data_IF_542015352849
#
_entry.id   IF_542015352849
#
_cell.length_a   1.000
_cell.length_b   1.000
_cell.length_c   1.000
_cell.angle_alpha   90.00
_cell.angle_beta   90.00
_cell.angle_gamma   90.00
#
_symmetry.space_group_name_H-M   'P 1'
#
loop_
_entity.id
_entity.type
_entity.pdbx_description
1 polymer ?
#
# COMPACT_ATOMS: atom_id res chain seq x y z
N UNK A 1 -51.51 -49.54 -43.27
CA UNK A 1 -50.04 -50.70 -42.42
C UNK A 1 -48.67 -49.42 -43.10
N UNK A 2 -48.84 -47.97 -42.36
CA UNK A 2 -47.46 -47.32 -42.63
C UNK A 2 -46.56 -47.19 -41.53
N UNK A 3 -46.08 -48.03 -41.07
CA UNK A 3 -44.98 -48.36 -40.03
C UNK A 3 -43.27 -47.44 -40.66
N UNK A 4 -43.44 -46.31 -39.64
CA UNK A 4 -42.02 -45.89 -39.36
C UNK A 4 -40.59 -45.73 -40.30
N UNK A 5 -40.54 -44.52 -40.69
CA UNK A 5 -38.97 -44.27 -41.38
C UNK A 5 -38.79 -42.68 -40.80
N UNK A 6 -39.77 -42.38 -40.53
CA UNK A 6 -38.75 -40.83 -39.29
C UNK A 6 -38.04 -41.56 -38.40
N UNK A 7 -37.16 -40.91 -37.47
CA UNK A 7 -36.42 -40.93 -36.66
C UNK A 7 -34.66 -42.24 -37.02
N UNK A 8 -33.88 -42.01 -37.64
CA UNK A 8 -33.10 -42.21 -37.45
C UNK A 8 -31.73 -41.40 -37.85
N UNK A 9 -31.63 -40.08 -37.32
CA UNK A 9 -31.09 -39.16 -37.04
C UNK A 9 -30.82 -38.84 -35.78
N UNK A 10 -30.19 -39.13 -35.21
CA UNK A 10 -29.59 -38.24 -33.73
C UNK A 10 -29.19 -37.46 -33.94
N UNK A 11 -29.48 -36.75 -32.81
CA UNK A 11 -28.82 -34.84 -32.61
C UNK A 11 -27.42 -34.25 -33.23
N UNK A 12 -26.71 -35.29 -34.05
CA UNK A 12 -25.58 -35.03 -34.71
C UNK A 12 -25.33 -35.39 -35.58
N UNK A 13 -24.78 -34.51 -36.74
CA UNK A 13 -25.22 -35.13 -38.49
C UNK A 13 -24.47 -36.27 -38.54
N UNK A 14 -24.25 -36.45 -39.93
CA UNK A 14 -23.17 -37.56 -40.23
C UNK A 14 -22.06 -37.46 -40.47
N UNK A 15 -21.07 -38.69 -40.17
CA UNK A 15 -20.08 -38.22 -39.54
C UNK A 15 -19.15 -38.24 -41.08
N UNK A 16 -18.11 -36.99 -41.13
CA UNK A 16 -17.26 -36.42 -42.46
C UNK A 16 -16.32 -37.54 -42.64
N UNK A 17 -17.08 -38.17 -44.05
CA UNK A 17 -16.10 -39.27 -44.76
C UNK A 17 -14.45 -38.57 -44.95
N UNK A 18 -13.64 -39.97 -44.68
CA UNK A 18 -12.50 -39.03 -45.00
C UNK A 18 -12.12 -38.45 -46.61
N UNK A 19 -11.57 -37.66 -46.91
CA UNK A 19 -11.07 -36.73 -48.09
C UNK A 19 -10.04 -37.14 -48.32
N UNK A 20 -9.85 -38.02 -49.18
CA UNK A 20 -8.36 -38.29 -50.01
C UNK A 20 -7.79 -37.18 -50.42
N UNK A 21 -8.18 -36.02 -51.31
CA UNK A 21 -7.74 -35.03 -51.69
C UNK A 21 -7.94 -33.83 -50.41
N UNK A 22 -8.00 -34.51 -49.19
CA UNK A 22 -7.53 -33.86 -47.58
C UNK A 22 -6.12 -33.46 -47.76
N UNK A 23 -5.60 -32.30 -48.75
CA UNK A 23 -4.48 -31.76 -48.06
C UNK A 23 -4.27 -31.36 -46.70
N UNK A 24 -3.99 -32.15 -45.72
CA UNK A 24 -3.91 -31.41 -44.08
C UNK A 24 -3.34 -30.27 -43.88
N UNK A 25 -3.58 -29.56 -42.71
CA UNK A 25 -2.80 -28.19 -43.08
C UNK A 25 -1.74 -28.08 -43.57
N UNK A 26 -1.99 -26.88 -44.45
CA UNK A 26 -1.00 -26.42 -45.60
C UNK A 26 0.75 -26.62 -44.69
N UNK A 27 1.29 -27.55 -45.73
CA UNK A 27 2.70 -28.24 -45.48
C UNK A 27 3.80 -26.77 -45.83
N UNK A 28 3.57 -25.76 -46.44
CA UNK A 28 4.54 -24.71 -46.36
C UNK A 28 4.01 -23.69 -45.07
N UNK A 29 4.30 -23.79 -43.49
CA UNK A 29 4.10 -22.74 -42.61
C UNK A 29 5.75 -22.12 -42.61
N UNK A 30 5.99 -21.13 -42.90
CA UNK A 30 6.89 -20.51 -42.48
C UNK A 30 6.79 -20.26 -40.87
N UNK A 31 7.82 -20.22 -40.05
CA UNK A 31 8.28 -20.06 -38.85
C UNK A 31 7.50 -18.39 -37.95
N UNK A 32 6.44 -18.69 -37.91
CA UNK A 32 5.68 -17.32 -37.38
C UNK A 32 6.08 -16.81 -36.21
N UNK A 33 6.94 -17.20 -35.46
CA UNK A 33 7.24 -17.49 -34.16
C UNK A 33 8.56 -16.98 -33.99
N UNK A 34 9.15 -17.19 -34.77
CA UNK A 34 10.72 -16.60 -34.25
C UNK A 34 11.39 -15.25 -33.79
N UNK A 35 10.43 -14.37 -34.87
CA UNK A 35 10.80 -12.36 -34.47
C UNK A 35 9.61 -12.23 -33.01
N UNK A 36 8.51 -13.22 -32.67
CA UNK A 36 7.89 -12.82 -31.45
C UNK A 36 9.13 -13.58 -30.49
N UNK A 37 9.27 -14.91 -30.73
CA UNK A 37 10.41 -15.51 -29.41
C UNK A 37 11.37 -14.39 -29.25
N UNK A 38 12.19 -13.85 -30.14
CA UNK A 38 13.21 -12.85 -30.12
C UNK A 38 12.93 -11.50 -29.27
N UNK A 39 11.75 -10.89 -29.72
CA UNK A 39 11.30 -10.16 -28.91
C UNK A 39 10.91 -10.40 -27.46
N UNK A 40 10.47 -11.25 -27.05
CA UNK A 40 10.34 -11.98 -25.72
C UNK A 40 11.55 -12.41 -24.83
N UNK A 41 12.54 -12.85 -25.62
CA UNK A 41 13.98 -13.16 -25.07
C UNK A 41 14.37 -11.80 -24.95
N UNK A 42 13.88 -10.36 -25.35
CA UNK A 42 14.98 -9.33 -25.31
C UNK A 42 14.01 -8.60 -23.79
N UNK A 43 12.68 -8.70 -24.32
CA UNK A 43 11.85 -8.10 -22.87
C UNK A 43 12.11 -8.84 -21.42
N UNK A 44 12.06 -10.18 -21.22
CA UNK A 44 12.55 -10.94 -20.56
C UNK A 44 14.36 -10.55 -19.49
N UNK A 45 15.58 -10.24 -20.71
CA UNK A 45 16.89 -9.67 -20.39
C UNK A 45 16.61 -8.62 -19.75
N UNK A 46 15.35 -7.43 -20.51
CA UNK A 46 15.18 -6.10 -19.79
C UNK A 46 14.94 -6.47 -18.47
N UNK A 47 13.71 -7.20 -18.73
CA UNK A 47 13.30 -7.02 -17.29
C UNK A 47 13.80 -7.64 -16.09
N UNK A 48 14.61 -8.64 -15.91
CA UNK A 48 15.74 -8.92 -15.56
C UNK A 48 17.14 -8.02 -15.03
N UNK A 49 17.02 -7.18 -16.11
CA UNK A 49 18.34 -6.15 -15.97
C UNK A 49 17.54 -5.08 -14.95
N UNK A 50 16.13 -4.49 -15.26
CA UNK A 50 15.66 -3.79 -14.31
C UNK A 50 15.48 -4.09 -12.65
N UNK A 51 15.32 -5.39 -12.87
CA UNK A 51 14.98 -6.21 -11.33
C UNK A 51 16.56 -6.23 -11.13
N UNK A 52 17.81 -6.50 -11.08
CA UNK A 52 19.33 -6.06 -10.87
C UNK A 52 19.40 -4.57 -10.38
N UNK A 53 18.70 -3.96 -11.41
CA UNK A 53 19.17 -2.52 -11.10
C UNK A 53 17.96 -1.85 -9.58
N UNK A 54 17.14 -2.37 -9.15
CA UNK A 54 16.52 -2.16 -8.32
C UNK A 54 17.03 -2.67 -7.02
N UNK A 55 17.32 -4.09 -7.47
CA UNK A 55 18.10 -4.87 -5.83
C UNK A 55 19.09 -3.92 -5.62
N UNK A 56 20.31 -3.66 -6.42
CA UNK A 56 21.47 -3.03 -5.67
C UNK A 56 21.07 -1.54 -5.64
N UNK A 57 20.14 -0.72 -6.10
CA UNK A 57 19.72 0.35 -5.96
C UNK A 57 18.72 0.75 -4.76
N UNK A 58 18.36 -0.04 -4.73
CA UNK A 58 16.83 -0.44 -3.71
C UNK A 58 17.28 -0.49 -2.19
N UNK A 59 16.57 0.16 -1.73
CA UNK A 59 16.82 -0.38 0.23
C UNK A 59 15.67 -0.77 0.59
N UNK A 60 15.75 -2.37 0.78
CA UNK A 60 14.63 -2.89 1.18
C UNK A 60 14.12 -2.61 2.78
N UNK A 61 14.88 -1.99 3.22
CA UNK A 61 14.38 -1.46 4.62
C UNK A 61 12.90 -0.58 4.27
N UNK A 62 12.77 0.16 3.38
CA UNK A 62 11.61 1.03 2.95
C UNK A 62 10.71 -0.11 3.05
N UNK A 63 10.47 -1.48 2.57
CA UNK A 63 9.09 -2.04 2.30
C UNK A 63 9.00 -2.81 3.82
N UNK A 64 10.44 -3.01 4.84
CA UNK A 64 10.48 -3.50 6.45
C UNK A 64 9.30 -2.88 7.09
N UNK A 65 10.29 -1.18 7.59
CA UNK A 65 9.74 -0.50 8.26
C UNK A 65 9.19 0.60 7.52
N UNK A 66 8.11 0.94 8.66
CA UNK A 66 7.22 2.30 7.93
C UNK A 66 8.59 3.33 8.56
N UNK A 67 7.62 4.71 7.82
CA UNK A 67 8.72 6.11 7.87
C UNK A 67 7.89 7.13 8.58
N UNK A 68 8.68 7.90 9.24
CA UNK A 68 7.44 9.04 9.94
C UNK A 68 8.25 10.31 8.92
N UNK A 69 7.19 11.35 8.72
CA UNK A 69 7.48 12.56 7.69
C UNK A 69 8.82 13.21 7.50
N UNK A 70 9.69 12.75 8.71
CA UNK A 70 10.94 13.00 8.72
C UNK A 70 11.90 12.40 7.77
N UNK A 71 11.52 11.05 7.54
CA UNK A 71 12.59 10.26 6.84
C UNK A 71 13.03 9.45 7.62
N UNK A 72 12.55 9.13 8.80
CA UNK A 72 13.46 8.44 10.13
C UNK A 72 12.31 6.83 10.03
N UNK A 73 12.83 5.89 10.13
CA UNK A 73 12.35 4.60 10.16
C UNK A 73 11.98 3.78 11.63
N UNK A 74 10.65 3.84 12.20
CA UNK A 74 10.50 3.23 13.39
C UNK A 74 10.82 1.90 13.74
N UNK A 75 11.36 1.95 15.11
CA UNK A 75 11.96 0.51 15.21
C UNK A 75 13.30 -0.09 14.37
N UNK A 76 13.86 0.80 13.89
CA UNK A 76 15.26 0.50 13.55
C UNK A 76 16.25 0.81 14.16
N UNK A 77 17.46 -0.20 14.91
CA UNK A 77 18.40 -0.05 15.23
C UNK A 77 19.59 0.93 14.87
N UNK A 78 20.08 1.78 15.70
CA UNK A 78 20.85 3.05 15.88
C UNK A 78 19.61 4.25 15.04
N UNK A 79 18.71 4.62 15.04
CA UNK A 79 17.64 5.65 14.65
C UNK A 79 17.17 6.36 16.49
N UNK A 80 17.09 7.40 15.75
CA UNK A 80 15.94 8.19 17.39
C UNK A 80 14.57 7.41 17.65
N UNK A 81 14.47 6.40 16.50
CA UNK A 81 13.00 5.83 16.56
C UNK A 81 12.88 4.33 16.96
N UNK A 82 14.08 4.06 17.71
CA UNK A 82 14.35 2.58 17.57
C UNK A 82 13.61 2.04 18.62
N UNK A 83 12.77 2.56 20.12
CA UNK A 83 12.41 2.21 20.50
C UNK A 83 11.09 2.53 19.96
N UNK A 84 10.24 3.09 19.20
CA UNK A 84 9.06 3.42 18.83
C UNK A 84 8.86 2.56 17.55
N UNK A 85 7.88 1.71 17.55
CA UNK A 85 7.95 0.82 16.01
C UNK A 85 6.36 0.86 16.01
N UNK A 86 6.01 1.75 15.99
CA UNK A 86 4.38 1.80 15.60
C UNK A 86 4.19 2.85 14.82
N UNK A 87 3.64 3.28 13.90
CA UNK A 87 3.46 4.90 13.22
C UNK A 87 2.00 5.22 13.49
N UNK A 88 1.79 6.78 13.94
CA UNK A 88 0.65 7.11 14.04
C UNK A 88 0.38 8.60 13.28
N UNK A 89 -0.48 8.35 12.64
CA UNK A 89 -1.26 9.77 12.00
C UNK A 89 -1.68 10.91 12.82
N UNK A 90 -1.73 12.09 12.17
CA UNK A 90 -2.00 13.43 13.43
C UNK A 90 -3.65 13.20 12.98
N UNK A 91 -3.55 12.73 11.72
CA UNK A 91 -5.48 12.89 11.11
C UNK A 91 -5.47 11.45 9.95
N UNK A 92 -5.74 10.57 10.74
CA UNK A 92 -5.83 9.46 9.13
C UNK A 92 -7.27 9.96 8.47
N UNK A 93 -8.34 10.46 8.86
CA UNK A 93 -9.13 11.17 7.86
C UNK A 93 -8.77 11.77 6.67
N UNK A 94 -7.70 12.72 6.80
CA UNK A 94 -7.12 13.51 5.72
C UNK A 94 -6.47 12.32 4.62
N UNK A 95 -5.91 10.82 5.16
CA UNK A 95 -5.62 9.93 4.43
C UNK A 95 -7.01 9.19 3.81
N UNK A 96 -8.32 9.35 3.81
CA UNK A 96 -9.44 8.63 3.19
C UNK A 96 -9.58 9.67 1.83
N UNK A 97 -8.85 10.55 1.76
CA UNK A 97 -9.08 11.68 0.27
C UNK A 97 -8.34 11.13 -1.03
N UNK A 98 -9.50 11.55 -1.72
CA UNK A 98 -8.53 10.80 -3.33
C UNK A 98 -6.99 11.53 -3.73
N UNK A 99 -6.84 12.72 -2.87
CA UNK A 99 -5.61 13.17 -3.66
C UNK A 99 -4.30 12.65 -2.83
N UNK A 100 -4.34 10.74 -1.91
CA UNK A 100 -3.40 10.40 -1.28
C UNK A 100 -3.15 9.61 -2.64
N UNK A 101 -4.26 9.17 -3.60
CA UNK A 101 -3.92 7.98 -5.15
C UNK A 101 -2.82 8.73 -5.56
N UNK A 102 -2.65 9.98 -5.53
CA UNK A 102 -1.60 10.58 -6.22
C UNK A 102 -0.04 10.93 -5.98
N UNK A 103 -0.25 11.24 -4.93
CA UNK A 103 1.01 11.54 -4.11
C UNK A 103 1.65 10.15 -3.04
N UNK A 104 0.75 9.10 -3.40
CA UNK A 104 0.73 7.68 -2.72
C UNK A 104 1.33 8.02 -0.66
N UNK A 105 0.93 9.14 -0.51
CA UNK A 105 1.84 9.70 0.59
C UNK A 105 0.58 10.82 1.27
N UNK A 106 0.02 10.34 2.66
CA UNK A 106 -0.90 11.03 3.58
C UNK A 106 -0.47 12.83 3.51
N UNK A 107 -1.43 13.45 2.88
CA UNK A 107 -1.25 15.18 3.90
C UNK A 107 -1.16 15.11 5.46
N UNK A 108 -0.47 14.26 6.06
CA UNK A 108 -0.49 14.58 7.44
C UNK A 108 0.88 14.18 7.98
N UNK A 109 1.40 14.68 8.89
CA UNK A 109 2.72 14.28 9.86
C UNK A 109 2.27 13.24 10.42
N UNK A 110 2.96 12.11 10.02
CA UNK A 110 3.21 10.83 10.78
C UNK A 110 4.19 10.83 11.84
N UNK A 111 4.19 10.45 12.78
CA UNK A 111 4.91 10.25 14.06
C UNK A 111 5.73 8.35 14.21
N UNK A 112 6.33 8.34 14.65
CA UNK A 112 6.80 6.84 14.71
C UNK A 112 6.44 7.28 16.77
N UNK A 113 6.01 6.13 17.27
CA UNK A 113 5.11 6.29 18.52
C UNK A 113 5.71 4.72 19.02
N UNK A 114 6.08 4.92 20.03
CA UNK A 114 6.07 3.39 21.36
C UNK A 114 4.45 2.60 21.69
N UNK A 115 3.99 3.24 21.92
CA UNK A 115 2.40 2.89 22.25
C UNK A 115 1.39 3.66 21.73
N UNK A 116 -0.08 3.21 21.07
CA UNK A 116 -0.77 4.32 20.59
C UNK A 116 -1.65 4.54 21.55
N UNK A 117 -2.14 5.94 21.27
CA UNK A 117 -3.34 6.37 22.35
C UNK A 117 -4.08 5.40 22.77
N UNK A 118 -4.25 5.53 23.95
CA UNK A 118 -5.50 4.78 25.02
C UNK A 118 -6.51 5.51 25.12
N UNK A 119 -6.39 6.59 24.98
CA UNK A 119 -7.64 7.74 26.07
C UNK A 119 -7.98 8.86 24.14
N UNK A 120 -8.99 9.11 24.38
CA UNK A 120 -9.20 10.71 23.90
C UNK A 120 -8.68 11.71 24.86
N UNK A 121 -8.07 12.42 24.01
CA UNK A 121 -7.33 14.26 24.83
C UNK A 121 -7.19 15.05 23.55
N UNK A 122 -7.84 16.53 23.64
CA UNK A 122 -7.50 17.40 23.11
C UNK A 122 -6.43 18.20 23.15
N UNK A 123 -5.90 19.38 22.28
CA UNK A 123 -5.02 20.07 22.53
C UNK A 123 -5.57 21.24 23.58
N UNK A 124 -6.36 22.00 23.56
CA UNK A 124 -7.34 22.73 24.53
C UNK A 124 -7.48 22.34 25.89
N UNK A 125 -7.78 20.70 26.03
CA UNK A 125 -7.72 20.83 27.50
C UNK A 125 -6.19 20.04 27.97
N UNK A 126 -5.37 19.86 27.41
CA UNK A 126 -3.94 19.46 27.09
C UNK A 126 -3.38 21.07 27.78
N UNK A 127 -4.34 22.19 27.06
CA UNK A 127 -3.38 23.48 27.72
C UNK A 127 -4.38 23.79 29.06
N UNK A 128 -5.20 24.00 29.62
CA UNK A 128 -5.83 23.76 29.93
C UNK A 128 -5.69 23.40 31.79
N UNK A 129 -5.19 22.06 31.42
CA UNK A 129 -4.61 21.24 32.34
C UNK A 129 -3.03 20.65 32.29
N UNK A 130 -2.69 21.64 31.70
CA UNK A 130 -1.04 21.61 31.59
C UNK A 130 -0.08 20.51 32.10
N UNK A 131 -0.20 20.59 33.73
CA UNK A 131 0.59 20.04 34.32
C UNK A 131 0.26 18.45 34.34
N UNK A 132 -1.03 17.88 34.23
CA UNK A 132 -1.43 16.54 34.08
C UNK A 132 -1.27 15.98 32.51
N UNK A 133 -1.59 16.76 32.34
CA UNK A 133 -1.90 15.93 30.38
C UNK A 133 -0.80 16.13 29.77
N UNK A 134 0.15 17.19 29.59
CA UNK A 134 1.28 17.25 28.54
C UNK A 134 1.96 16.07 29.16
N UNK A 135 2.45 15.63 29.69
CA UNK A 135 3.38 13.87 30.11
C UNK A 135 3.43 12.87 29.02
N UNK A 136 1.53 12.95 29.22
CA UNK A 136 1.27 11.85 27.80
C UNK A 136 0.64 12.26 26.49
N UNK A 137 0.44 13.60 26.39
CA UNK A 137 0.14 14.48 24.74
C UNK A 137 1.67 14.35 24.45
N UNK A 138 2.41 14.87 24.49
CA UNK A 138 3.94 15.48 24.39
C UNK A 138 4.81 14.30 23.56
N UNK A 139 4.37 12.87 24.10
CA UNK A 139 4.83 11.81 22.72
C UNK A 139 4.38 11.76 22.05
N UNK A 140 2.91 12.47 21.12
CA UNK A 140 2.42 12.50 19.80
C UNK A 140 2.83 13.78 19.48
N UNK A 141 3.36 14.55 19.61
CA UNK A 141 3.88 15.74 19.44
C UNK A 141 5.19 15.41 18.43
N UNK A 142 5.56 16.68 17.65
CA UNK A 142 7.28 17.06 17.50
C UNK A 142 8.26 16.66 17.93
N UNK A 143 9.23 15.95 17.32
CA UNK A 143 10.32 15.99 18.47
C UNK A 143 11.08 17.46 18.80
N UNK A 144 11.52 17.71 20.10
CA UNK A 144 11.52 19.00 19.90
C UNK A 144 10.27 20.12 20.52
N UNK A 145 9.48 19.51 20.04
CA UNK A 145 8.19 20.66 20.89
C UNK A 145 8.13 20.69 22.15
N UNK A 146 8.48 21.85 22.76
CA UNK A 146 8.76 22.07 23.94
C UNK A 146 7.68 23.33 24.79
N UNK A 147 7.28 24.09 23.54
CA UNK A 147 6.19 25.14 24.39
C UNK A 147 4.96 25.40 23.78
N UNK A 148 4.26 24.91 25.09
CA UNK A 148 2.69 24.97 24.97
C UNK A 148 2.02 26.43 25.03
N UNK A 149 2.90 27.25 24.89
CA UNK A 149 2.48 28.55 24.90
C UNK A 149 2.16 29.06 23.32
N UNK A 150 2.19 28.58 22.63
CA UNK A 150 2.54 28.77 21.13
C UNK A 150 0.50 28.81 20.89
N UNK A 151 -0.20 29.44 20.22
CA UNK A 151 -1.60 29.29 19.97
C UNK A 151 -1.57 28.56 19.34
N UNK A 152 -3.16 27.91 19.64
CA UNK A 152 -3.82 26.70 18.74
C UNK A 152 -3.68 27.17 17.69
N UNK A 153 -3.68 28.26 16.77
CA UNK A 153 -3.71 28.16 15.52
C UNK A 153 -2.26 28.25 15.06
N UNK A 154 -1.60 28.73 15.66
CA UNK A 154 0.62 28.21 15.06
C UNK A 154 0.50 26.79 15.01
N UNK A 155 -0.27 26.50 16.39
CA UNK A 155 0.38 25.23 16.40
C UNK A 155 -0.22 23.49 15.45
N UNK A 156 -1.44 24.19 14.83
CA UNK A 156 -1.67 23.84 13.79
C UNK A 156 -1.81 23.96 11.97
N UNK A 157 -1.19 25.07 12.33
CA UNK A 157 -0.67 25.51 11.12
C UNK A 157 0.83 24.79 10.88
N UNK A 158 1.37 24.85 11.65
CA UNK A 158 2.97 24.46 11.69
C UNK A 158 2.53 22.79 11.98
N UNK A 159 1.58 22.09 12.42
CA UNK A 159 1.52 20.59 12.44
C UNK A 159 2.23 20.03 13.45
N UNK A 160 2.57 21.04 14.39
CA UNK A 160 3.49 20.39 15.77
C UNK A 160 3.02 19.48 16.57
N UNK A 161 1.91 19.74 16.47
CA UNK A 161 0.74 18.48 17.75
C UNK A 161 -0.59 18.00 16.91
N UNK A 162 -1.03 16.91 17.04
CA UNK A 162 -2.43 16.19 16.60
C UNK A 162 -3.51 17.65 17.67
N UNK A 163 -4.58 18.02 17.00
CA UNK A 163 -5.51 18.42 17.41
C UNK A 163 -6.23 17.82 18.30
N UNK A 164 -6.39 16.84 18.35
CA UNK A 164 -7.47 15.83 19.01
C UNK A 164 -6.57 14.43 18.89
N UNK A 165 -6.12 13.80 19.66
CA UNK A 165 -5.67 12.49 19.88
C UNK A 165 -6.81 11.54 19.83
N UNK A 166 -7.20 10.17 19.46
CA UNK A 166 -8.24 9.59 19.25
C UNK A 166 -7.74 7.92 19.86
N UNK A 167 -8.24 7.39 21.05
CA UNK A 167 -8.01 5.93 20.70
C UNK A 167 -7.61 5.14 19.91
N UNK A 168 -6.53 4.62 19.68
CA UNK A 168 -6.49 3.53 18.62
C UNK A 168 -5.89 2.28 19.24
N UNK A 169 -5.85 1.12 18.87
CA UNK A 169 -4.91 -0.04 18.82
C UNK A 169 -4.35 -0.11 17.62
N UNK A 170 -2.55 -1.23 18.11
CA UNK A 170 -1.70 -1.14 17.49
C UNK A 170 -1.76 -2.61 16.63
N UNK A 171 -2.29 -2.10 15.21
CA UNK A 171 -2.11 -3.34 14.00
C UNK A 171 -1.20 -3.42 13.63
N UNK A 172 0.12 -4.30 13.64
CA UNK A 172 1.47 -4.93 12.98
C UNK A 172 1.93 -3.18 13.68
N UNK A 173 2.49 -2.47 12.55
CA UNK A 173 3.42 -1.27 12.41
C UNK A 173 2.14 -0.12 12.36
N UNK A 174 0.79 -0.49 12.85
CA UNK A 174 0.49 1.04 12.62
C UNK A 174 -0.91 1.42 13.64
N UNK A 175 -1.36 2.42 14.32
CA UNK A 175 -2.15 2.87 15.14
C UNK A 175 -3.49 2.84 14.55
N UNK A 176 -4.34 2.24 14.26
CA UNK A 176 -5.84 2.16 13.88
C UNK A 176 -6.88 2.69 14.70
N UNK A 177 -7.87 3.65 14.82
CA UNK A 177 -8.79 3.79 15.63
C UNK A 177 -9.89 2.75 15.73
N UNK A 178 -9.95 3.10 17.28
CA UNK A 178 -11.28 1.95 17.74
C UNK A 178 -12.32 2.52 17.32
N UNK A 179 -13.30 1.61 16.88
CA UNK A 179 -14.72 1.64 16.81
C UNK A 179 -15.70 0.94 17.78
#
# INVERSE_FOLDING_TARGET
MAKKKEFYYGKNGEPRKFDPKFNGPIHNRHCTDVLCCGIFVVVILGYIALGIVAWVHGDPRKVAYPTDSYGQFCGQKDTPNENKTILFYFNILKCASPIVLINLQCPTTQLCVSKCPDRFATYIEMQSSYRSYWEYYKQFCKPGFTKPRKSVTQVMRDEDCPSMIIPSRPCKYLCIYVV
#
